data_IF_484031714663
#
_entry.id   IF_484031714663
#
_cell.length_a   1.000
_cell.length_b   1.000
_cell.length_c   1.000
_cell.angle_alpha   90.00
_cell.angle_beta   90.00
_cell.angle_gamma   90.00
#
_symmetry.space_group_name_H-M   'P 1'
#
loop_
_entity.id
_entity.type
_entity.pdbx_description
1 polymer ?
#
# COMPACT_ATOMS: atom_id res chain seq x y z
N UNK A 1 3.41 -14.64 29.89
CA UNK A 1 5.00 -15.39 29.69
C UNK A 1 5.22 -16.30 28.93
N UNK A 2 5.99 -15.62 27.62
CA UNK A 2 6.15 -16.82 26.70
C UNK A 2 7.70 -17.79 27.29
N UNK A 3 7.18 -19.47 27.32
CA UNK A 3 8.09 -20.54 27.22
C UNK A 3 8.82 -20.85 26.42
N UNK A 4 9.88 -19.34 25.89
CA UNK A 4 10.53 -19.72 24.80
C UNK A 4 11.66 -18.60 25.11
N UNK A 5 13.19 -18.90 25.13
CA UNK A 5 14.19 -18.19 25.14
C UNK A 5 14.84 -17.96 23.87
N UNK A 6 14.89 -16.70 22.88
CA UNK A 6 14.98 -16.72 21.98
C UNK A 6 16.71 -16.49 21.82
N UNK A 7 17.21 -17.07 20.96
CA UNK A 7 19.18 -17.22 20.87
C UNK A 7 18.97 -16.13 19.76
N UNK A 8 19.92 -15.50 19.25
CA UNK A 8 20.89 -15.02 18.20
C UNK A 8 20.36 -15.73 16.92
N UNK A 9 20.02 -14.96 15.85
CA UNK A 9 19.30 -15.02 14.96
C UNK A 9 20.16 -16.29 14.05
N UNK A 10 22.14 -16.38 13.96
CA UNK A 10 22.79 -17.10 13.52
C UNK A 10 22.56 -18.99 14.52
N UNK A 11 21.96 -18.57 15.35
CA UNK A 11 21.96 -19.42 16.44
C UNK A 11 20.58 -20.11 16.50
N UNK A 12 19.64 -19.44 15.56
CA UNK A 12 18.67 -20.12 15.53
C UNK A 12 18.39 -21.59 14.70
N UNK A 13 17.56 -22.68 15.27
CA UNK A 13 17.63 -23.43 14.44
C UNK A 13 16.03 -23.76 13.51
N UNK A 14 15.63 -24.19 12.62
CA UNK A 14 14.60 -24.77 12.02
C UNK A 14 13.60 -25.39 13.59
N UNK A 15 14.15 -26.42 14.27
CA UNK A 15 13.07 -26.74 15.39
C UNK A 15 12.80 -25.11 16.27
N UNK A 16 13.07 -24.45 16.26
CA UNK A 16 13.46 -23.63 17.35
C UNK A 16 12.22 -22.49 16.46
N UNK A 17 12.49 -22.34 15.14
CA UNK A 17 11.23 -21.54 14.13
C UNK A 17 10.08 -22.69 14.31
N UNK A 18 9.96 -23.77 14.20
CA UNK A 18 9.21 -24.64 14.30
C UNK A 18 8.07 -24.36 15.56
N UNK A 19 8.87 -24.28 17.05
CA UNK A 19 8.50 -24.27 18.26
C UNK A 19 7.70 -22.87 18.59
N UNK A 20 8.58 -21.73 17.99
CA UNK A 20 7.61 -20.73 17.95
C UNK A 20 6.68 -20.09 17.20
N UNK A 21 6.03 -20.99 15.98
CA UNK A 21 5.52 -20.99 15.49
C UNK A 21 5.35 -19.98 14.26
N UNK A 22 6.81 -19.93 14.29
CA UNK A 22 7.20 -18.74 12.93
C UNK A 22 6.32 -18.75 11.53
N UNK A 23 5.80 -17.75 11.37
CA UNK A 23 5.22 -17.63 9.96
C UNK A 23 5.72 -16.39 9.57
N UNK A 24 6.26 -16.01 8.11
CA UNK A 24 6.70 -15.56 7.53
C UNK A 24 6.11 -15.21 5.93
N UNK A 25 5.57 -14.26 5.26
CA UNK A 25 5.12 -13.73 4.10
C UNK A 25 6.30 -12.85 3.43
N UNK A 26 6.54 -12.65 1.82
CA UNK A 26 7.47 -12.20 1.38
C UNK A 26 6.18 -11.08 0.26
N UNK A 27 6.00 -10.34 -0.01
CA UNK A 27 5.26 -9.32 -0.87
C UNK A 27 6.39 -8.66 -1.63
N UNK A 28 6.74 -8.81 -3.02
CA UNK A 28 7.28 -8.24 -4.22
C UNK A 28 6.65 -7.02 -4.93
N UNK A 29 6.63 -5.91 -4.93
CA UNK A 29 5.90 -4.97 -6.11
C UNK A 29 7.46 -4.42 -7.24
N UNK A 30 6.85 -4.55 -8.38
CA UNK A 30 7.40 -4.05 -9.38
C UNK A 30 7.31 -3.57 -10.52
N UNK A 31 7.90 -2.32 -10.85
CA UNK A 31 7.36 -1.94 -12.09
C UNK A 31 7.49 -2.46 -13.74
N UNK A 32 6.67 -2.80 -14.51
CA UNK A 32 6.76 -2.85 -15.91
C UNK A 32 6.91 -1.94 -16.49
N UNK A 33 8.46 -1.69 -17.53
CA UNK A 33 8.50 -1.49 -18.26
C UNK A 33 8.15 -1.22 -19.63
N UNK A 34 6.38 -0.94 -19.88
CA UNK A 34 6.04 -0.72 -20.88
C UNK A 34 5.81 0.50 -22.22
N UNK A 35 5.71 0.48 -22.75
CA UNK A 35 5.57 1.07 -24.04
C UNK A 35 4.54 2.40 -23.59
N UNK A 36 3.59 2.11 -22.84
CA UNK A 36 1.81 2.26 -22.54
C UNK A 36 1.80 2.03 -21.14
N UNK A 37 0.95 3.03 -20.20
CA UNK A 37 0.52 2.71 -18.98
C UNK A 37 -0.61 1.74 -18.95
N UNK A 38 -0.77 0.72 -18.07
CA UNK A 38 -1.76 -0.45 -17.82
C UNK A 38 -3.18 -0.04 -18.32
N UNK A 39 -3.74 1.29 -17.89
CA UNK A 39 -5.16 1.46 -18.66
C UNK A 39 -5.30 2.39 -19.20
N UNK A 40 -4.31 2.97 -20.34
CA UNK A 40 -4.54 3.50 -20.65
C UNK A 40 -3.24 4.18 -21.72
N UNK A 41 -3.45 5.00 -22.78
CA UNK A 41 -2.55 4.79 -24.02
C UNK A 41 -1.28 6.16 -23.71
N UNK A 42 -1.19 6.27 -22.57
CA UNK A 42 0.17 7.68 -21.68
C UNK A 42 1.17 6.56 -22.23
N UNK A 43 2.45 7.30 -21.81
CA UNK A 43 3.86 6.79 -21.88
C UNK A 43 3.62 6.12 -20.59
N UNK A 44 4.23 4.93 -20.05
CA UNK A 44 4.54 4.81 -18.62
C UNK A 44 6.10 5.24 -18.51
N UNK A 45 6.56 5.36 -17.41
CA UNK A 45 8.04 5.67 -17.08
C UNK A 45 8.38 6.63 -16.69
N UNK A 46 7.54 8.30 -17.26
CA UNK A 46 7.40 9.52 -17.34
C UNK A 46 7.02 10.21 -16.47
N UNK A 47 8.13 11.19 -15.46
CA UNK A 47 7.81 12.15 -14.21
C UNK A 47 8.45 13.29 -14.57
N UNK A 48 7.60 14.20 -14.24
CA UNK A 48 7.86 15.87 -14.37
C UNK A 48 7.02 16.57 -13.32
N UNK A 49 8.11 17.34 -12.52
CA UNK A 49 8.04 18.32 -11.69
C UNK A 49 6.99 20.02 -12.32
N UNK A 50 6.99 19.65 -13.62
CA UNK A 50 6.16 21.05 -14.49
C UNK A 50 4.83 20.30 -14.59
N UNK A 51 3.28 21.23 -14.32
CA UNK A 51 2.35 20.89 -14.54
C UNK A 51 1.64 22.09 -15.33
N UNK A 52 0.28 21.37 -15.79
CA UNK A 52 -0.26 22.32 -16.59
C UNK A 52 -1.19 22.87 -15.91
N UNK A 53 -1.93 22.18 -14.90
CA UNK A 53 -3.11 22.12 -14.40
C UNK A 53 -3.42 21.45 -12.88
N UNK A 54 -3.92 21.64 -11.98
CA UNK A 54 -4.33 20.87 -10.53
C UNK A 54 -5.57 21.06 -10.28
N UNK A 55 -5.83 19.38 -9.48
CA UNK A 55 -7.16 19.10 -9.77
C UNK A 55 -7.27 18.40 -8.01
N UNK A 56 -8.47 19.26 -7.11
CA UNK A 56 -8.40 18.91 -5.75
C UNK A 56 -9.40 18.16 -5.72
N UNK A 57 -9.09 17.19 -5.33
CA UNK A 57 -10.24 16.24 -4.79
C UNK A 57 -10.43 15.50 -3.41
N UNK A 58 -11.33 15.40 -2.91
CA UNK A 58 -11.54 14.56 -1.70
C UNK A 58 -12.10 12.96 -2.01
N UNK A 59 -11.56 12.00 -0.93
CA UNK A 59 -11.99 10.79 -0.84
C UNK A 59 -12.96 10.57 -0.26
N UNK A 60 -14.23 9.75 -0.32
CA UNK A 60 -15.70 9.63 0.25
C UNK A 60 -15.54 8.10 0.46
N UNK A 61 -15.71 7.99 1.98
CA UNK A 61 -16.12 6.32 2.21
C UNK A 61 -17.62 6.07 1.35
N UNK A 62 -17.55 4.82 1.24
CA UNK A 62 -18.88 3.99 0.39
C UNK A 62 -19.23 2.98 1.29
N UNK A 63 -20.95 3.00 1.46
CA UNK A 63 -21.39 1.55 1.89
C UNK A 63 -20.68 0.48 1.33
N UNK A 64 -20.70 -0.62 2.31
CA UNK A 64 -20.97 -1.94 1.75
C UNK A 64 -21.45 -2.42 1.64
N UNK A 65 -22.11 -3.73 0.86
CA UNK A 65 -23.02 -4.66 0.58
C UNK A 65 -23.90 -4.78 1.75
N UNK A 66 -23.52 -4.75 2.68
CA UNK A 66 -24.57 -4.65 4.08
C UNK A 66 -24.54 -3.21 5.25
N UNK A 67 -24.19 -2.13 4.16
CA UNK A 67 -24.92 -0.91 4.51
C UNK A 67 -24.11 -0.18 5.68
N UNK A 68 -22.50 -0.86 5.79
CA UNK A 68 -21.80 -0.32 7.21
C UNK A 68 -20.40 0.56 6.26
N UNK A 69 -19.87 1.07 6.89
CA UNK A 69 -18.51 1.92 6.27
C UNK A 69 -17.55 1.02 6.81
N UNK A 70 -16.51 0.65 5.99
CA UNK A 70 -15.20 0.97 6.63
C UNK A 70 -14.64 1.52 7.73
N UNK A 71 -14.39 1.05 8.43
CA UNK A 71 -13.72 2.11 10.03
C UNK A 71 -12.19 2.92 9.44
N UNK A 72 -11.71 1.86 8.39
CA UNK A 72 -10.20 2.65 7.88
C UNK A 72 -10.64 3.54 7.13
N UNK A 73 -11.53 3.46 6.31
CA UNK A 73 -11.86 4.29 5.59
C UNK A 73 -12.24 5.93 5.85
N UNK A 74 -13.41 5.16 7.26
CA UNK A 74 -13.96 6.36 7.49
C UNK A 74 -12.90 7.52 8.17
N UNK A 75 -11.64 6.77 9.05
CA UNK A 75 -10.67 7.69 9.81
C UNK A 75 -10.32 8.05 8.45
N UNK A 76 -9.55 8.08 7.71
CA UNK A 76 -8.69 8.75 6.65
C UNK A 76 -9.67 9.68 5.99
N UNK A 77 -11.12 10.04 6.02
CA UNK A 77 -12.33 10.75 5.35
C UNK A 77 -12.13 11.80 6.61
N UNK A 78 -11.69 11.33 8.28
CA UNK A 78 -12.64 12.53 8.97
C UNK A 78 -10.90 13.72 9.04
N UNK A 79 -10.00 13.02 8.60
CA UNK A 79 -8.74 13.66 8.29
C UNK A 79 -8.84 14.94 7.30
N UNK A 80 -9.94 14.95 6.46
CA UNK A 80 -10.12 16.29 5.87
C UNK A 80 -9.13 16.33 4.64
N UNK A 81 -8.37 14.80 3.91
CA UNK A 81 -7.39 15.70 3.70
C UNK A 81 -7.64 15.69 2.22
N UNK A 82 -6.77 17.03 1.63
CA UNK A 82 -6.87 17.76 0.39
C UNK A 82 -5.84 16.66 -0.31
N UNK A 83 -6.36 15.97 -1.48
CA UNK A 83 -5.75 15.41 -2.86
C UNK A 83 -5.53 16.26 -4.05
N UNK A 84 -4.01 16.73 -4.24
CA UNK A 84 -3.97 17.43 -5.28
C UNK A 84 -3.13 16.62 -5.99
N UNK A 85 -3.71 16.65 -7.56
CA UNK A 85 -2.81 15.54 -8.66
C UNK A 85 -2.86 16.80 -9.52
N UNK A 86 -1.40 16.77 -10.01
CA UNK A 86 -0.86 17.48 -11.04
C UNK A 86 -0.56 16.77 -12.06
N UNK A 87 -1.25 17.28 -13.02
CA UNK A 87 -1.78 17.45 -14.68
C UNK A 87 -0.68 18.18 -15.55
N UNK A 88 0.25 17.22 -16.74
CA UNK A 88 0.90 17.61 -17.60
C UNK A 88 0.02 17.06 -18.95
N UNK A 89 -0.22 17.61 -19.67
CA UNK A 89 -0.85 17.45 -20.97
C UNK A 89 0.32 16.67 -22.03
#
# INVERSE_FOLDING_TARGET
MYDFIFKPFHEMTEDDYKKVGFKSGLEIHQQLLTEKKLFCRCPAGKYTREFDAEILRHMRPTLSEMGVYDGTALMEFKTKKNIIYHIKR
#
